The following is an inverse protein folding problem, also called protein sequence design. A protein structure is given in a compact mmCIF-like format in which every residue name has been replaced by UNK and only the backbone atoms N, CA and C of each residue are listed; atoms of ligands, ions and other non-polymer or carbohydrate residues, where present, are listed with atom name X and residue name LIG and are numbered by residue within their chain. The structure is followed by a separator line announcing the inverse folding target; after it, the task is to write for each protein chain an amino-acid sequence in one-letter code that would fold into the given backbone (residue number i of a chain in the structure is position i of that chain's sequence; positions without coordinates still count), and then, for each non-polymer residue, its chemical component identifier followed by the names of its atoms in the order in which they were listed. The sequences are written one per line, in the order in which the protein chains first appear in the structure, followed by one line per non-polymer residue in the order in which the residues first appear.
data_IF_237429810633
#
_entry.id   IF_237429810633
#
_cell.length_a   1.000
_cell.length_b   1.000
_cell.length_c   1.000
_cell.angle_alpha   90.00
_cell.angle_beta   90.00
_cell.angle_gamma   90.00
#
_symmetry.space_group_name_H-M   'P 1'
#
loop_
_entity.id
_entity.type
_entity.pdbx_description
1 polymer ?
#
# COMPACT_ATOMS: atom_id res chain seq x y z
N UNK A 1 -35.12 1.76 4.63
CA UNK A 1 -33.45 1.77 5.01
C UNK A 1 -32.84 0.82 3.69
N UNK A 2 -32.10 0.86 3.53
CA UNK A 2 -31.56 0.40 2.39
C UNK A 2 -30.96 -1.08 3.44
N UNK A 3 -31.42 -2.13 3.01
CA UNK A 3 -31.00 -3.44 3.45
C UNK A 3 -29.27 -3.83 3.59
N UNK A 4 -28.85 -4.95 4.39
CA UNK A 4 -27.31 -4.51 4.09
C UNK A 4 -26.89 -5.06 3.09
N UNK A 5 -27.12 -5.98 2.15
CA UNK A 5 -27.05 -6.65 0.97
C UNK A 5 -26.90 -5.25 0.05
N UNK A 6 -28.07 -4.89 -0.03
CA UNK A 6 -28.10 -3.67 -1.14
C UNK A 6 -27.02 -2.75 -0.83
N UNK A 7 -26.48 -2.42 0.66
CA UNK A 7 -24.74 -1.66 0.59
C UNK A 7 -23.84 -2.43 0.57
N UNK A 8 -23.78 -3.35 0.65
CA UNK A 8 -22.67 -4.44 0.62
C UNK A 8 -22.20 -4.38 -1.33
N UNK A 9 -23.95 -4.66 -2.40
CA UNK A 9 -23.30 -4.52 -3.58
C UNK A 9 -23.10 -3.48 -4.39
N UNK A 10 -23.45 -2.36 -3.77
CA UNK A 10 -23.06 -1.44 -3.50
C UNK A 10 -21.53 -0.90 -3.76
N UNK A 11 -21.21 -1.46 -2.70
CA UNK A 11 -19.48 -1.37 -2.05
C UNK A 11 -18.89 -1.73 -3.08
N UNK A 12 -19.12 -3.52 -3.97
CA UNK A 12 -18.81 -3.94 -4.61
C UNK A 12 -18.16 -3.59 -6.15
N UNK A 13 -19.33 -2.59 -6.40
CA UNK A 13 -19.49 -1.64 -7.74
C UNK A 13 -18.23 -0.68 -7.27
N UNK A 14 -17.73 -0.42 -5.97
CA UNK A 14 -17.10 1.16 -5.77
C UNK A 14 -15.74 1.12 -5.64
N UNK A 15 -15.43 2.39 -6.03
CA UNK A 15 -13.45 2.61 -6.11
C UNK A 15 -12.71 2.12 -4.94
N UNK A 16 -13.30 1.68 -3.56
CA UNK A 16 -12.88 1.57 -2.66
C UNK A 16 -12.74 0.34 -2.96
N UNK A 17 -13.57 -0.80 -3.38
CA UNK A 17 -13.60 -2.16 -3.52
C UNK A 17 -12.58 -2.40 -4.37
N UNK A 18 -12.80 -1.39 -5.90
CA UNK A 18 -11.29 -1.89 -6.84
C UNK A 18 -10.10 -1.73 -6.49
N UNK A 19 -9.62 -0.30 -5.26
CA UNK A 19 -8.58 -0.35 -4.51
C UNK A 19 -7.89 -1.51 -3.69
N UNK A 20 -9.43 -1.88 -3.20
CA UNK A 20 -8.82 -2.66 -2.11
C UNK A 20 -8.66 -4.37 -2.74
N UNK A 21 -9.16 -4.39 -3.57
CA UNK A 21 -8.77 -5.83 -4.38
C UNK A 21 -7.09 -6.07 -5.49
N UNK A 22 -6.84 -4.66 -5.71
CA UNK A 22 -6.00 -5.06 -6.76
C UNK A 22 -4.79 -4.72 -5.63
N UNK A 23 -4.84 -3.75 -4.42
CA UNK A 23 -4.00 -4.00 -3.54
C UNK A 23 -3.63 -5.00 -2.34
N UNK A 24 -4.81 -6.10 -2.47
CA UNK A 24 -4.60 -7.28 -2.09
C UNK A 24 -3.77 -8.22 -2.96
N UNK A 25 -4.10 -7.94 -4.53
CA UNK A 25 -3.24 -8.95 -5.38
C UNK A 25 -2.19 -8.68 -5.56
N UNK A 26 -1.56 -7.01 -5.24
CA UNK A 26 -0.02 -6.54 -5.34
C UNK A 26 0.19 -7.15 -4.32
N UNK A 27 -0.06 -6.86 -3.16
CA UNK A 27 0.56 -7.80 -2.00
C UNK A 27 0.78 -9.33 -1.81
N UNK A 28 -0.10 -9.99 -1.94
CA UNK A 28 0.23 -11.43 -2.18
C UNK A 28 1.36 -11.69 -3.58
N UNK A 29 1.33 -10.75 -4.59
CA UNK A 29 2.43 -11.44 -5.60
C UNK A 29 3.85 -10.49 -4.74
N UNK A 30 3.70 -9.85 -3.99
CA UNK A 30 4.66 -8.79 -3.80
C UNK A 30 5.43 -9.50 -2.83
N UNK A 31 4.50 -9.89 -2.00
CA UNK A 31 5.02 -11.15 -1.08
C UNK A 31 5.55 -12.66 -1.35
N UNK A 32 4.78 -13.01 -1.96
CA UNK A 32 5.26 -14.32 -3.20
C UNK A 32 6.59 -13.97 -3.64
N UNK A 33 6.80 -12.61 -4.20
CA UNK A 33 8.10 -12.37 -5.01
C UNK A 33 9.48 -12.58 -4.27
N UNK A 34 9.09 -11.98 -2.78
CA UNK A 34 10.31 -11.79 -2.32
C UNK A 34 10.76 -12.96 -0.98
N UNK A 35 9.86 -13.52 -0.60
CA UNK A 35 9.63 -14.90 0.40
C UNK A 35 9.82 -16.16 -0.76
N UNK A 36 10.07 -15.90 -2.03
CA UNK A 36 11.06 -16.59 -3.11
C UNK A 36 12.43 -16.53 -3.42
N UNK A 37 12.73 -14.87 -3.00
CA UNK A 37 13.98 -14.87 -2.75
C UNK A 37 14.82 -15.08 -1.18
N UNK A 38 13.99 -14.74 0.11
CA UNK A 38 14.65 -14.92 0.88
C UNK A 38 13.59 -14.78 1.93
N UNK A 39 13.38 -16.39 2.14
CA UNK A 39 12.41 -16.72 3.03
C UNK A 39 12.21 -17.20 4.58
N UNK A 40 13.56 -16.72 5.05
CA UNK A 40 13.60 -16.03 6.43
C UNK A 40 13.38 -14.90 6.78
N UNK A 41 13.57 -14.01 5.27
CA UNK A 41 13.41 -12.33 6.15
C UNK A 41 11.91 -11.97 6.33
N UNK A 42 12.00 -10.67 7.00
CA UNK A 42 10.55 -10.41 7.13
C UNK A 42 10.20 -9.37 6.23
N UNK A 43 10.66 -9.60 5.07
CA UNK A 43 10.23 -8.05 4.27
C UNK A 43 9.31 -8.70 3.15
N UNK A 44 9.17 -9.99 3.24
CA UNK A 44 7.67 -10.43 2.41
C UNK A 44 6.90 -9.92 3.20
N UNK A 45 6.80 -10.27 4.45
CA UNK A 45 4.98 -9.70 5.32
C UNK A 45 5.84 -8.15 5.28
N UNK A 46 6.51 -7.31 5.56
CA UNK A 46 6.40 -6.31 5.42
C UNK A 46 5.98 -5.04 3.51
N UNK A 47 6.38 -6.20 2.82
CA UNK A 47 5.52 -5.67 1.28
C UNK A 47 4.10 -5.84 1.09
N UNK A 48 3.58 -7.18 2.35
CA UNK A 48 2.61 -7.49 1.89
C UNK A 48 1.52 -6.17 2.60
N UNK A 49 2.36 -5.89 3.96
CA UNK A 49 1.75 -4.89 4.75
C UNK A 49 1.91 -3.69 4.05
N UNK A 50 2.59 -3.01 3.15
CA UNK A 50 2.44 -1.92 2.69
C UNK A 50 1.55 -1.76 0.96
N UNK A 51 1.63 -2.71 0.72
CA UNK A 51 0.49 -3.04 -0.17
C UNK A 51 -0.76 -3.25 0.02
N UNK A 52 -0.79 -4.02 0.86
CA UNK A 52 -2.29 -4.69 1.20
C UNK A 52 -3.05 -3.55 2.58
N UNK A 53 -2.24 -2.91 2.71
CA UNK A 53 -2.65 -2.13 4.28
C UNK A 53 -2.70 -0.39 4.21
N UNK A 54 -1.04 -0.38 4.09
CA UNK A 54 -0.47 1.19 4.06
C UNK A 54 -1.25 1.89 3.00
N UNK A 55 -1.23 1.10 1.30
CA UNK A 55 -1.64 2.05 0.24
C UNK A 55 -3.30 2.02 -0.04
N UNK A 56 -4.31 1.03 0.51
CA UNK A 56 -5.57 1.57 0.89
C UNK A 56 -5.89 2.55 1.98
N UNK A 57 -4.96 2.26 2.74
CA UNK A 57 -5.26 3.60 4.05
C UNK A 57 -4.83 5.42 3.62
N UNK A 58 -3.80 5.03 2.63
CA UNK A 58 -3.83 6.16 1.97
C UNK A 58 -4.31 6.72 1.13
N UNK A 59 -5.05 5.42 0.28
CA UNK A 59 -5.86 6.08 -0.70
C UNK A 59 -6.91 6.55 -0.23
N UNK A 60 -7.59 6.10 1.37
CA UNK A 60 -9.02 6.50 2.02
C UNK A 60 -8.37 7.94 2.31
N UNK A 61 -7.41 8.73 2.64
CA UNK A 61 -6.74 10.20 3.17
C UNK A 61 -6.66 10.76 2.25
N UNK A 62 -6.63 10.26 1.12
CA UNK A 62 -6.03 11.52 -0.56
C UNK A 62 -7.45 11.27 -1.26
N UNK A 63 -8.06 10.15 -1.24
CA UNK A 63 -8.94 10.44 -2.56
C UNK A 63 -10.43 10.83 -2.05
N UNK A 64 -10.61 12.36 -2.12
CA UNK A 64 -12.08 12.85 -2.24
C UNK A 64 -12.59 12.71 -3.41
N UNK A 65 -13.19 11.76 -3.72
CA UNK A 65 -14.45 11.71 -4.86
C UNK A 65 -14.21 11.68 -6.21
N UNK A 66 -13.24 12.53 -6.53
CA UNK A 66 -12.54 13.93 -8.04
C UNK A 66 -12.51 12.86 -8.81
N UNK A 67 -11.94 11.34 -8.85
CA UNK A 67 -11.71 10.78 -9.94
C UNK A 67 -12.72 9.49 -9.46
N UNK A 68 -13.75 9.54 -10.29
CA UNK A 68 -15.33 8.80 -9.98
C UNK A 68 -15.25 7.30 -10.82
N UNK A 69 -13.82 6.82 -11.46
CA UNK A 69 -13.58 5.55 -12.74
C UNK A 69 -12.94 4.59 -11.74
N UNK A 70 -13.67 3.14 -12.09
CA UNK A 70 -12.99 1.97 -11.50
C UNK A 70 -11.56 1.59 -11.78
N UNK A 71 -11.50 2.16 -13.35
CA UNK A 71 -10.13 1.93 -14.28
C UNK A 71 -9.27 2.54 -13.71
N UNK A 72 -9.24 4.32 -12.99
CA UNK A 72 -7.99 5.09 -12.73
C UNK A 72 -7.83 4.67 -11.28
N UNK A 73 -8.79 3.92 -10.04
CA UNK A 73 -8.78 3.69 -9.31
C UNK A 73 -7.94 2.43 -9.02
N UNK A 74 -8.17 1.49 -9.75
CA UNK A 74 -7.32 0.28 -10.26
C UNK A 74 -5.64 0.84 -10.46
N UNK A 75 -5.93 1.24 -11.21
CA UNK A 75 -4.25 1.93 -12.14
C UNK A 75 -3.61 2.84 -11.07
N UNK A 76 -4.34 3.80 -10.31
CA UNK A 76 -3.68 4.28 -9.06
C UNK A 76 -3.51 3.21 -7.74
N UNK A 77 -4.24 2.29 -7.71
CA UNK A 77 -3.95 1.14 -6.38
C UNK A 77 -2.03 0.39 -6.89
N UNK A 78 -2.70 -0.15 -8.31
CA UNK A 78 -1.29 -0.60 -8.92
C UNK A 78 -0.10 -0.10 -8.94
N UNK A 79 -0.07 1.12 -9.34
CA UNK A 79 1.08 2.00 -9.13
C UNK A 79 1.42 2.88 -7.42
N UNK A 80 0.84 2.97 -6.77
CA UNK A 80 0.76 3.25 -5.76
C UNK A 80 1.33 1.87 -4.80
N UNK A 81 1.05 0.81 -4.51
CA UNK A 81 1.22 -0.76 -4.20
C UNK A 81 3.07 -0.81 -5.05
N UNK A 82 3.13 -0.62 -6.28
CA UNK A 82 4.65 -0.91 -7.04
C UNK A 82 6.00 0.38 -6.40
N UNK A 83 5.14 0.96 -6.41
CA UNK A 83 6.15 2.60 -5.13
C UNK A 83 6.06 2.04 -4.10
N UNK A 84 5.56 1.63 -3.42
CA UNK A 84 5.05 1.87 -1.92
C UNK A 84 6.69 0.55 -1.64
N UNK A 85 6.35 -0.85 -2.58
CA UNK A 85 7.13 -1.86 -2.24
C UNK A 85 8.81 -1.72 -2.87
N UNK A 86 8.37 -0.77 -4.04
CA UNK A 86 9.88 -0.51 -4.61
C UNK A 86 10.81 0.63 -3.93
N UNK A 87 10.61 1.22 -3.15
CA UNK A 87 10.39 2.76 -2.36
C UNK A 87 10.83 1.81 -0.67
N UNK A 88 10.56 0.83 -0.15
CA UNK A 88 10.89 -0.35 0.30
C UNK A 88 12.45 -0.65 0.07
N UNK A 89 12.05 -1.34 -0.94
CA UNK A 89 13.35 -2.40 -1.31
C UNK A 89 15.03 -1.54 -1.02
N UNK A 90 14.39 0.13 -1.97
CA UNK A 90 15.56 0.50 -2.01
C UNK A 90 15.94 1.17 -0.55
N UNK A 91 15.40 1.43 0.24
CA UNK A 91 15.15 2.02 1.45
C UNK A 91 16.59 0.55 2.23
N UNK A 92 15.84 -0.76 2.15
CA UNK A 92 16.02 -1.45 3.29
C UNK A 92 17.72 -1.62 2.05
N UNK A 93 17.86 -1.84 1.00
CA UNK A 93 19.42 -1.57 0.38
C UNK A 93 20.04 -0.74 0.73
N UNK A 94 19.61 0.78 1.02
CA UNK A 94 20.89 1.68 1.86
C UNK A 94 20.88 1.36 3.37
N UNK A 95 20.03 0.84 4.25
CA UNK A 95 20.28 0.63 5.29
C UNK A 95 21.05 -0.46 6.12
N UNK A 96 21.04 -1.70 4.57
CA UNK A 96 21.75 -2.66 4.94
C UNK A 96 22.87 -1.98 5.07
N UNK A 97 23.33 -1.24 4.36
CA UNK A 97 25.18 -0.58 4.73
C UNK A 97 25.36 -0.10 5.94
N UNK A 98 24.31 -0.02 7.03
CA UNK A 98 24.82 1.33 8.46
C UNK A 98 23.87 0.02 9.38
N UNK A 99 22.96 -0.94 9.25
CA UNK A 99 22.95 -1.69 10.39
C UNK A 99 22.33 -3.49 9.71
N UNK A 100 22.68 -4.42 10.37
CA UNK A 100 22.90 -5.43 10.47
C UNK A 100 21.31 -6.37 10.76
N UNK A 101 21.11 -7.39 10.33
CA UNK A 101 20.04 -7.91 11.06
C UNK A 101 17.85 -7.91 10.30
N UNK A 102 17.88 -7.87 11.07
CA UNK A 102 16.10 -7.42 10.90
C UNK A 102 15.80 -5.45 11.45
N UNK A 103 17.24 -4.97 11.53
CA UNK A 103 16.73 -3.26 11.94
C UNK A 103 16.50 -2.47 10.33
N UNK A 104 17.28 -2.86 9.52
CA UNK A 104 17.40 -2.19 8.15
C UNK A 104 15.64 -2.32 7.37
N UNK A 105 15.21 -3.60 7.90
CA UNK A 105 13.70 -3.91 7.36
C UNK A 105 12.80 -3.02 7.64
N UNK A 106 13.09 -2.72 9.35
CA UNK A 106 12.01 -2.17 9.97
C UNK A 106 12.19 -0.58 10.08
N UNK A 107 13.63 -0.08 9.60
CA UNK A 107 13.24 1.07 9.74
C UNK A 107 13.01 1.66 8.36
N UNK A 108 13.17 0.47 6.98
CA UNK A 108 12.59 1.07 5.72
C UNK A 108 11.18 1.09 6.21
N UNK A 109 10.38 0.14 6.30
CA UNK A 109 9.33 -0.32 6.43
C UNK A 109 7.99 0.92 7.26
N UNK A 110 8.71 1.42 8.48
CA UNK A 110 8.62 2.80 8.97
C UNK A 110 8.57 3.67 8.41
N UNK A 111 9.80 3.89 8.01
CA UNK A 111 10.24 5.36 6.77
C UNK A 111 9.04 5.15 5.73
N UNK A 112 9.24 4.09 4.95
CA UNK A 112 8.22 3.71 3.93
C UNK A 112 6.68 4.40 4.06
N UNK A 113 5.89 3.99 5.23
CA UNK A 113 5.33 4.02 5.50
C UNK A 113 4.89 5.74 5.79
N UNK A 114 5.63 5.91 6.89
CA UNK A 114 4.85 7.45 7.16
C UNK A 114 5.59 8.50 6.58
N UNK A 115 6.65 8.25 5.25
CA UNK A 115 6.64 8.93 3.76
C UNK A 115 5.05 9.26 3.07
N UNK A 116 4.45 7.66 3.20
CA UNK A 116 3.35 7.83 2.39
C UNK A 116 2.47 8.35 2.88
N UNK A 117 2.48 8.39 4.26
CA UNK A 117 1.11 9.69 4.70
C UNK A 117 1.48 10.53 4.73
N UNK A 118 3.05 11.23 4.91
CA UNK A 118 3.34 12.22 5.12
C UNK A 118 3.23 13.08 3.93
N UNK A 119 3.28 12.67 2.63
CA UNK A 119 3.17 12.91 0.98
C UNK A 119 1.79 13.12 0.69
N UNK A 120 1.17 12.16 1.44
CA UNK A 120 -0.25 12.05 1.16
C UNK A 120 -1.08 13.47 1.80
N UNK A 121 -0.96 13.51 2.74
CA UNK A 121 -1.54 15.36 3.28
C UNK A 121 -0.79 16.06 2.48
N UNK A 122 -0.15 16.15 2.29
CA UNK A 122 0.84 17.41 1.59
C UNK A 122 -0.10 17.42 0.47
N UNK A 123 -0.55 16.43 -0.29
CA UNK A 123 -0.74 16.36 -1.89
C UNK A 123 -2.41 16.91 -1.51
N UNK A 124 -3.17 16.87 -0.51
CA UNK A 124 -4.37 17.24 -0.26
C UNK A 124 -4.54 18.44 0.38
N UNK A 125 -3.15 18.96 0.82
CA UNK A 125 -3.24 20.55 2.06
C UNK A 125 -4.13 20.14 2.77
N UNK A 126 -4.38 18.96 3.47
CA UNK A 126 -4.12 18.44 4.69
C UNK A 126 -3.44 19.03 5.70
N UNK A 127 -2.38 19.85 5.87
CA UNK A 127 -1.59 20.30 7.37
C UNK A 127 -2.23 20.52 8.51
N UNK A 128 -2.05 19.89 9.72
CA UNK A 128 -2.76 20.17 10.68
C UNK A 128 -2.58 21.58 11.30
#
# INVERSE_FOLDING_TARGET
MSSLVARFRAWLGSTEFAVTATAVVAALVAGFALFERAPDANDGYFAVFLAGIAVPSIYREQWDGAFDSRALAVLWSAVACALAVGAYLVLVAVFDGVAGGSVPSVLAFVVTWVLGLFVARVATGRTA
#
